data_IF_766701270802
#
_entry.id   IF_766701270802
#
_cell.length_a   1.000
_cell.length_b   1.000
_cell.length_c   1.000
_cell.angle_alpha   90.00
_cell.angle_beta   90.00
_cell.angle_gamma   90.00
#
_symmetry.space_group_name_H-M   'P 1'
#
loop_
_entity.id
_entity.type
_entity.pdbx_description
1 polymer ?
#
# COMPACT_ATOMS: atom_id res chain seq x y z
N UNK A 1 4.44 -4.63 -38.34
CA UNK A 1 5.13 -3.72 -37.44
C UNK A 1 4.01 -2.74 -36.91
N UNK A 2 3.88 -3.15 -35.61
CA UNK A 2 2.12 -2.49 -35.18
C UNK A 2 2.60 -1.01 -34.13
N UNK A 3 2.53 0.09 -35.24
CA UNK A 3 2.65 1.57 -34.23
C UNK A 3 2.36 2.88 -35.23
N UNK A 4 1.52 3.81 -34.77
CA UNK A 4 1.61 4.09 -33.40
C UNK A 4 0.61 3.00 -32.81
N UNK A 5 0.66 2.56 -31.25
CA UNK A 5 -0.14 1.91 -30.12
C UNK A 5 -1.05 2.78 -29.12
N UNK A 6 -2.33 2.65 -28.58
CA UNK A 6 -2.80 3.44 -27.83
C UNK A 6 -1.60 3.25 -26.03
N UNK A 7 -1.43 4.29 -25.76
CA UNK A 7 -0.46 4.17 -23.90
C UNK A 7 -1.36 2.71 -23.38
N UNK A 8 -2.37 2.49 -22.86
CA UNK A 8 -2.74 1.19 -22.70
C UNK A 8 -2.85 -0.30 -23.11
N UNK A 9 -2.62 -0.16 -23.97
CA UNK A 9 -2.56 -1.28 -25.31
C UNK A 9 -1.70 -2.43 -24.44
N UNK A 10 -1.74 -3.08 -23.91
CA UNK A 10 -0.90 -4.78 -23.51
C UNK A 10 -0.47 -4.23 -22.31
N UNK A 11 -0.91 -3.30 -21.55
CA UNK A 11 -0.16 -2.92 -19.97
C UNK A 11 -0.57 -4.37 -19.09
N UNK A 12 0.76 -4.68 -18.58
CA UNK A 12 0.54 -5.82 -17.22
C UNK A 12 -0.17 -5.77 -16.34
N UNK A 13 -1.36 -6.58 -15.93
CA UNK A 13 -2.57 -6.69 -15.14
C UNK A 13 -2.69 -7.44 -13.90
N UNK A 14 -3.27 -7.68 -12.80
CA UNK A 14 -3.22 -8.57 -11.83
C UNK A 14 -4.59 -8.43 -11.58
N UNK A 15 -5.21 -9.66 -11.83
CA UNK A 15 -6.45 -10.09 -11.38
C UNK A 15 -6.76 -11.05 -10.66
N UNK A 16 -7.59 -10.67 -9.46
CA UNK A 16 -8.19 -11.87 -8.63
C UNK A 16 -9.58 -12.32 -8.36
N UNK A 17 -10.05 -13.57 -7.75
CA UNK A 17 -11.59 -13.65 -7.49
C UNK A 17 -11.57 -14.20 -6.40
N UNK A 18 -12.19 -13.14 -5.09
CA UNK A 18 -13.20 -13.68 -4.19
C UNK A 18 -14.15 -14.24 -4.25
N UNK A 19 -14.70 -15.69 -3.85
CA UNK A 19 -16.01 -16.01 -3.29
C UNK A 19 -16.18 -15.80 -1.79
N UNK A 20 -17.57 -15.15 -1.43
CA UNK A 20 -18.11 -15.51 -0.45
C UNK A 20 -18.75 -15.75 -0.24
N UNK A 21 -19.23 -17.30 -0.63
CA UNK A 21 -20.21 -18.11 -1.27
C UNK A 21 -21.49 -17.62 -0.35
N UNK A 22 -22.67 -18.70 0.61
CA UNK A 22 -23.72 -18.40 0.90
C UNK A 22 -23.33 -17.14 2.19
N UNK A 23 -23.80 -16.27 1.74
CA UNK A 23 -23.78 -14.62 2.64
C UNK A 23 -25.36 -14.81 3.33
N UNK A 24 -25.14 -15.16 5.31
CA UNK A 24 -25.96 -15.10 5.90
C UNK A 24 -26.27 -13.99 6.87
N UNK A 25 -26.75 -14.29 8.28
CA UNK A 25 -26.90 -13.21 9.26
C UNK A 25 -25.35 -12.56 9.56
N UNK A 26 -24.43 -14.01 9.54
CA UNK A 26 -23.29 -14.06 9.77
C UNK A 26 -21.83 -13.60 9.15
N UNK A 27 -21.26 -12.13 9.85
CA UNK A 27 -20.35 -11.39 8.47
C UNK A 27 -19.22 -12.50 8.44
N UNK A 28 -18.91 -12.62 6.64
CA UNK A 28 -17.56 -12.96 6.27
C UNK A 28 -17.04 -11.44 6.36
N UNK A 29 -15.62 -11.65 6.21
CA UNK A 29 -14.35 -10.91 5.67
C UNK A 29 -13.76 -11.99 5.47
N UNK A 30 -12.97 -11.47 3.82
CA UNK A 30 -11.73 -11.99 3.41
C UNK A 30 -11.29 -10.40 3.05
N UNK A 31 -9.83 -10.47 2.65
CA UNK A 31 -8.74 -9.96 2.07
C UNK A 31 -7.91 -10.25 0.91
N UNK A 32 -7.03 -9.18 0.53
CA UNK A 32 -5.89 -9.39 -0.46
C UNK A 32 -4.95 -9.09 -0.02
N UNK A 33 -3.54 -9.51 0.46
CA UNK A 33 -2.24 -9.14 0.05
C UNK A 33 -1.64 -8.45 -1.38
N UNK A 34 -1.36 -7.73 -1.35
CA UNK A 34 -0.59 -7.10 -2.54
C UNK A 34 0.46 -6.69 -2.38
N UNK A 35 1.69 -6.96 -2.71
CA UNK A 35 3.11 -6.36 -2.73
C UNK A 35 4.06 -5.96 -4.13
N UNK A 36 4.83 -5.52 -3.93
CA UNK A 36 5.85 -5.15 -4.93
C UNK A 36 6.93 -5.62 -4.60
N UNK A 37 7.84 -6.19 -5.03
CA UNK A 37 9.10 -6.97 -4.96
C UNK A 37 10.11 -6.40 -5.81
N UNK A 38 10.46 -5.04 -5.37
CA UNK A 38 11.62 -4.37 -5.84
C UNK A 38 13.06 -5.55 -5.60
N UNK A 39 13.47 -5.69 -6.76
CA UNK A 39 14.86 -5.91 -6.75
C UNK A 39 16.03 -5.30 -6.30
N UNK A 40 16.03 -3.93 -7.07
CA UNK A 40 16.81 -2.94 -6.78
C UNK A 40 16.01 -1.92 -6.66
N UNK A 41 16.88 -0.45 -5.69
CA UNK A 41 16.16 0.59 -5.19
C UNK A 41 16.60 1.78 -6.29
N UNK A 42 18.12 1.32 -5.64
CA UNK A 42 18.67 2.79 -6.25
C UNK A 42 20.27 1.92 -7.00
N UNK A 43 20.43 2.98 -7.58
CA UNK A 43 22.01 2.90 -8.47
C UNK A 43 22.73 4.14 -7.53
N UNK A 44 24.22 3.55 -6.89
CA UNK A 44 24.82 4.84 -6.59
C UNK A 44 26.59 3.84 -7.10
N UNK A 45 27.05 4.88 -7.89
CA UNK A 45 28.08 4.97 -8.58
C UNK A 45 28.41 3.55 -9.18
N UNK A 46 27.58 3.05 -10.22
CA UNK A 46 27.40 1.85 -10.75
C UNK A 46 27.16 0.51 -9.74
N UNK A 47 26.79 0.63 -8.60
CA UNK A 47 26.84 -0.15 -7.71
C UNK A 47 24.75 -0.49 -7.49
N UNK A 48 24.37 -1.34 -8.25
CA UNK A 48 23.07 -1.58 -7.83
C UNK A 48 22.88 -1.86 -6.35
N UNK A 49 22.01 -1.18 -5.23
CA UNK A 49 21.82 -1.41 -3.87
C UNK A 49 20.15 -1.86 -4.01
N UNK A 50 20.06 -3.30 -2.77
CA UNK A 50 18.65 -3.46 -2.42
C UNK A 50 18.03 -2.63 -1.84
N UNK A 51 16.93 -2.66 -1.93
CA UNK A 51 15.79 -1.43 -1.13
C UNK A 51 16.31 -2.04 0.57
N UNK A 52 16.18 -1.05 1.04
CA UNK A 52 16.50 -1.28 2.98
C UNK A 52 15.23 -2.16 3.26
N UNK A 53 14.54 -2.57 2.98
CA UNK A 53 13.15 -3.49 4.12
C UNK A 53 14.11 -5.10 3.01
N UNK A 54 15.06 -5.15 2.17
CA UNK A 54 15.60 -6.33 2.02
C UNK A 54 17.13 -6.65 3.08
N UNK A 55 17.08 -5.36 3.74
CA UNK A 55 18.43 -5.43 4.82
C UNK A 55 18.69 -7.05 4.87
N UNK A 56 17.82 -7.51 5.55
CA UNK A 56 17.86 -8.96 5.64
C UNK A 56 18.08 -9.75 4.98
N UNK A 57 17.69 -10.10 3.94
CA UNK A 57 17.42 -10.78 2.78
C UNK A 57 16.35 -11.68 3.12
N UNK A 58 15.42 -10.76 3.54
CA UNK A 58 14.00 -11.01 3.53
C UNK A 58 13.88 -11.60 2.51
N UNK A 59 12.60 -12.53 1.80
CA UNK A 59 12.25 -12.80 0.63
C UNK A 59 10.76 -12.57 0.39
N UNK A 60 9.97 -12.25 -0.51
CA UNK A 60 8.91 -11.30 -0.44
C UNK A 60 7.65 -11.80 0.18
N UNK A 61 7.81 -13.75 -0.05
CA UNK A 61 6.76 -14.32 0.45
C UNK A 61 6.74 -14.20 1.98
N UNK A 62 8.08 -13.64 2.79
CA UNK A 62 8.53 -14.20 4.51
C UNK A 62 7.56 -12.54 4.43
N UNK A 63 8.03 -11.43 3.32
CA UNK A 63 7.14 -10.53 4.09
C UNK A 63 5.52 -10.20 4.06
N UNK A 64 5.11 -11.06 2.45
CA UNK A 64 3.55 -11.53 2.98
C UNK A 64 3.24 -12.24 4.01
N UNK A 65 3.59 -13.15 4.42
CA UNK A 65 3.47 -14.12 5.50
C UNK A 65 3.28 -13.01 7.11
N UNK A 66 4.16 -12.66 7.18
CA UNK A 66 4.65 -11.42 8.16
C UNK A 66 3.36 -10.10 8.34
N UNK A 67 2.79 -9.78 6.87
CA UNK A 67 2.19 -8.86 6.80
C UNK A 67 0.93 -9.48 7.18
N UNK A 68 0.36 -10.74 6.68
CA UNK A 68 -0.99 -11.29 7.43
C UNK A 68 -1.12 -11.67 8.63
N UNK A 69 -0.09 -11.75 9.74
CA UNK A 69 -0.05 -12.02 10.94
C UNK A 69 -0.61 -10.27 11.70
N UNK A 70 0.67 -9.17 11.12
CA UNK A 70 0.39 -8.36 11.78
C UNK A 70 -0.54 -7.27 11.78
N UNK A 71 -1.51 -8.04 10.05
CA UNK A 71 -2.25 -7.26 9.44
C UNK A 71 -3.49 -6.47 10.56
N UNK A 72 -4.21 -7.15 11.37
CA UNK A 72 -4.92 -6.56 12.41
C UNK A 72 -4.72 -5.71 13.18
N UNK A 73 -2.79 -5.53 13.60
CA UNK A 73 -2.36 -5.01 14.84
C UNK A 73 -1.66 -3.42 13.65
N UNK A 74 -1.38 -3.61 12.57
CA UNK A 74 -0.58 -2.70 11.89
C UNK A 74 -2.17 -1.63 11.45
N UNK A 75 -3.01 -2.57 11.00
CA UNK A 75 -4.78 -1.44 11.08
C UNK A 75 -4.88 -0.89 11.80
N UNK A 76 -5.03 -1.22 13.34
CA UNK A 76 -5.22 -0.79 14.62
C UNK A 76 -4.33 0.46 14.80
N UNK A 77 -2.90 0.43 14.52
CA UNK A 77 -2.34 1.33 14.52
C UNK A 77 -2.43 2.79 13.40
N UNK A 78 -2.72 2.19 12.01
CA UNK A 78 -3.28 2.95 11.34
C UNK A 78 -4.16 4.23 11.45
N UNK A 79 -5.36 3.60 11.96
CA UNK A 79 -6.84 3.97 12.23
C UNK A 79 -6.14 4.92 13.49
N UNK A 80 -5.75 4.63 14.26
CA UNK A 80 -5.59 5.49 15.39
C UNK A 80 -4.14 6.58 15.16
N UNK A 81 -3.40 6.93 14.30
CA UNK A 81 -2.47 7.58 13.88
C UNK A 81 -3.76 8.34 12.97
N UNK A 82 -4.34 7.92 12.33
CA UNK A 82 -5.43 9.05 11.62
C UNK A 82 -6.68 9.46 12.27
N UNK A 83 -7.30 8.97 12.99
CA UNK A 83 -7.82 10.00 14.00
C UNK A 83 -7.19 10.66 14.97
N UNK A 84 -5.99 10.86 15.71
CA UNK A 84 -4.84 12.17 15.99
C UNK A 84 -4.57 12.90 14.28
N UNK A 85 -4.30 12.78 13.53
CA UNK A 85 -3.75 13.42 12.67
C UNK A 85 -4.90 13.52 12.03
N UNK A 86 -5.94 13.47 11.50
CA UNK A 86 -7.55 14.49 11.73
C UNK A 86 -8.16 15.50 12.70
N UNK A 87 -7.69 15.40 13.54
CA UNK A 87 -8.09 16.05 14.87
C UNK A 87 -6.95 16.73 15.12
N UNK A 88 -5.65 17.15 15.04
CA UNK A 88 -4.52 18.23 14.77
C UNK A 88 -4.63 18.72 13.66
N UNK A 89 -5.48 18.58 12.44
CA UNK A 89 -5.19 19.17 11.09
C UNK A 89 -6.95 19.84 11.16
N UNK A 90 -7.73 19.59 11.98
CA UNK A 90 -9.46 20.07 12.06
C UNK A 90 -9.16 21.20 12.96
N UNK A 91 -8.37 21.22 14.46
CA UNK A 91 -8.10 22.07 15.78
C UNK A 91 -8.11 23.58 15.15
N UNK A 92 -8.65 24.84 15.46
CA UNK A 92 -9.13 26.27 15.35
C UNK A 92 -8.92 26.30 13.58
N UNK A 93 -8.28 27.22 12.98
CA UNK A 93 -8.74 27.36 10.97
C UNK A 93 -8.32 26.14 10.32
N UNK A 94 -7.90 25.45 10.92
CA UNK A 94 -7.69 23.92 10.23
C UNK A 94 -8.34 23.24 9.32
N UNK A 95 -9.56 23.18 10.23
CA UNK A 95 -11.02 22.60 9.23
C UNK A 95 -10.77 22.44 7.73
N UNK A 96 -10.49 24.15 7.05
CA UNK A 96 -10.61 24.51 5.49
C UNK A 96 -9.91 23.49 4.78
N UNK A 97 -8.77 23.22 5.47
CA UNK A 97 -7.84 22.63 4.64
C UNK A 97 -7.48 21.16 5.36
N UNK A 98 -7.69 20.83 6.24
CA UNK A 98 -7.45 19.02 6.90
C UNK A 98 -7.91 18.38 5.54
N UNK A 99 -8.69 18.00 4.77
CA UNK A 99 -8.58 17.25 3.86
C UNK A 99 -7.25 17.17 2.94
N UNK A 100 -7.03 18.35 2.76
CA UNK A 100 -5.63 18.61 1.40
C UNK A 100 -4.58 18.27 2.09
N UNK A 101 -4.08 18.54 3.57
CA UNK A 101 -3.22 18.16 4.59
C UNK A 101 -3.02 16.65 4.44
N UNK A 102 -4.42 15.89 4.59
CA UNK A 102 -4.29 14.38 4.76
C UNK A 102 -4.08 13.56 3.45
N UNK A 103 -4.28 14.21 2.80
CA UNK A 103 -4.26 13.93 0.80
C UNK A 103 -2.35 14.24 0.57
N UNK A 104 -2.02 15.24 0.82
CA UNK A 104 -0.75 15.50 1.21
C UNK A 104 -0.10 14.82 1.90
N UNK A 105 -0.03 14.21 2.81
CA UNK A 105 1.10 13.66 3.85
C UNK A 105 0.42 11.97 3.15
N UNK A 106 -0.55 11.64 2.85
CA UNK A 106 -0.57 9.87 2.11
C UNK A 106 0.41 10.03 0.61
N UNK A 107 0.45 11.11 0.03
CA UNK A 107 1.29 11.54 -1.02
C UNK A 107 2.89 10.85 -1.04
N UNK A 108 2.83 11.84 0.17
CA UNK A 108 4.31 12.20 0.48
C UNK A 108 4.98 10.48 0.83
N UNK A 109 4.10 9.88 1.09
CA UNK A 109 4.68 7.97 1.67
C UNK A 109 5.05 7.43 0.32
N UNK A 110 4.39 7.71 -0.72
CA UNK A 110 4.37 7.46 -2.23
C UNK A 110 5.58 7.52 -3.10
N UNK A 111 6.27 8.47 -2.86
CA UNK A 111 7.14 9.42 -3.21
C UNK A 111 8.59 8.73 -2.91
#
# INVERSE_FOLDING_TARGET
>A
MRLPRAANDDWPGISTILSFDKVDSHPVSRHILLAFDELYSVEYFHRKLKPYWKRNELQIEEVLIKAEVECVLVRKKCHKFNEILRKELSDGDGTKYSKVAELAFRQCLSD
#
